data_IF_872519327255
#
_entry.id   IF_872519327255
#
_cell.length_a   1.000
_cell.length_b   1.000
_cell.length_c   1.000
_cell.angle_alpha   90.00
_cell.angle_beta   90.00
_cell.angle_gamma   90.00
#
_symmetry.space_group_name_H-M   'P 1'
#
loop_
_entity.id
_entity.type
_entity.pdbx_description
1 polymer ?
#
# COMPACT_ATOMS: atom_id res chain seq x y z
N UNK A 1 3.05 -9.37 -15.12
CA UNK A 1 1.87 -9.26 -14.31
C UNK A 1 1.59 -8.56 -13.03
N UNK A 2 0.59 -7.93 -13.21
CA UNK A 2 0.41 -6.75 -11.63
C UNK A 2 0.50 -7.54 -10.75
N UNK A 3 1.23 -6.98 -10.00
CA UNK A 3 1.74 -7.28 -8.41
C UNK A 3 1.14 -6.21 -7.30
N UNK A 4 0.11 -7.74 -7.18
CA UNK A 4 -1.24 -7.39 -6.56
C UNK A 4 -1.14 -6.83 -5.17
N UNK A 5 -0.04 -6.97 -4.24
CA UNK A 5 0.15 -6.26 -3.36
C UNK A 5 0.86 -4.99 -3.58
N UNK A 6 1.78 -4.57 -4.64
CA UNK A 6 2.36 -3.02 -4.98
C UNK A 6 1.27 -2.46 -5.52
N UNK A 7 -0.40 -2.87 -5.96
CA UNK A 7 -1.18 -2.22 -6.39
C UNK A 7 -1.93 -2.14 -5.29
N UNK A 8 -2.40 -2.87 -4.53
CA UNK A 8 -3.22 -2.62 -3.04
C UNK A 8 -2.11 -1.54 -2.32
N UNK A 9 -0.94 -1.57 -2.26
CA UNK A 9 -0.64 -0.68 -1.52
C UNK A 9 -0.70 1.14 -2.05
N UNK A 10 -0.45 0.95 -3.12
CA UNK A 10 -0.52 2.51 -3.86
C UNK A 10 -1.95 2.53 -4.75
N UNK A 11 -3.11 2.20 -4.28
CA UNK A 11 -4.62 2.63 -4.32
C UNK A 11 -5.04 2.88 -3.10
N UNK A 12 -4.92 2.02 -1.86
CA UNK A 12 -5.26 2.10 -0.31
C UNK A 12 -4.26 3.27 -0.29
N UNK A 13 -3.28 4.04 -0.75
CA UNK A 13 -2.84 5.05 -0.54
C UNK A 13 -3.50 6.03 -1.02
N UNK A 14 -3.49 6.03 -2.14
CA UNK A 14 -4.40 7.10 -3.02
C UNK A 14 -5.57 7.32 -2.57
N UNK A 15 -6.06 6.50 -2.13
CA UNK A 15 -7.93 6.58 -1.53
C UNK A 15 -8.04 7.24 -0.44
N UNK A 16 -6.32 7.07 0.22
CA UNK A 16 -6.26 8.37 1.20
C UNK A 16 -5.70 9.30 1.44
N UNK A 17 -5.75 10.03 -0.02
CA UNK A 17 -5.05 11.00 -0.16
C UNK A 17 -3.60 10.76 -0.01
N UNK A 18 -2.78 10.35 0.46
CA UNK A 18 -1.29 10.00 1.43
C UNK A 18 -0.33 10.29 0.06
N UNK A 19 0.74 10.81 0.30
CA UNK A 19 2.37 10.68 -0.21
C UNK A 19 2.88 9.56 0.30
N UNK A 20 3.92 8.83 -0.70
CA UNK A 20 4.41 7.88 0.01
C UNK A 20 5.43 7.98 1.02
N UNK A 21 5.74 9.59 1.33
CA UNK A 21 6.53 9.78 2.29
C UNK A 21 5.53 9.78 3.49
N UNK A 22 4.25 10.01 3.85
CA UNK A 22 3.53 10.24 4.61
C UNK A 22 3.16 8.65 5.42
N UNK A 23 3.40 7.82 4.20
CA UNK A 23 3.32 6.48 4.68
C UNK A 23 4.01 5.48 5.21
N UNK A 24 5.34 6.16 4.94
CA UNK A 24 6.63 5.61 5.10
C UNK A 24 7.10 6.09 6.61
N UNK A 25 6.38 7.12 7.09
CA UNK A 25 6.90 8.30 7.89
C UNK A 25 5.67 7.76 9.09
N UNK A 26 4.94 7.38 8.85
CA UNK A 26 3.52 6.94 9.85
C UNK A 26 4.00 5.69 10.32
N UNK A 27 4.52 4.22 9.16
CA UNK A 27 4.62 2.93 8.94
C UNK A 27 6.30 2.83 10.33
N UNK A 28 6.92 3.52 10.09
CA UNK A 28 8.36 3.87 10.65
C UNK A 28 9.61 2.81 9.45
N UNK A 29 9.09 3.08 8.15
CA UNK A 29 10.10 2.75 7.46
C UNK A 29 10.67 3.93 6.69
N UNK A 30 11.63 3.34 5.85
CA UNK A 30 12.23 4.44 4.54
C UNK A 30 11.37 4.86 3.65
N UNK A 31 11.31 5.87 3.05
CA UNK A 31 10.57 6.14 1.81
C UNK A 31 11.03 5.34 0.68
N UNK A 32 12.21 5.14 0.67
CA UNK A 32 12.72 4.17 -0.65
C UNK A 32 12.42 2.41 -0.47
N UNK A 33 11.85 1.98 0.91
CA UNK A 33 11.73 0.97 0.91
C UNK A 33 10.25 0.88 0.23
N UNK A 34 9.29 1.61 1.17
CA UNK A 34 7.61 2.05 0.60
C UNK A 34 7.82 2.42 -0.78
N UNK A 35 8.77 3.21 -1.80
CA UNK A 35 8.54 3.23 -2.74
C UNK A 35 8.66 1.87 -3.81
N UNK A 36 9.71 1.78 -2.98
CA UNK A 36 10.24 0.41 -4.24
C UNK A 36 9.21 -0.87 -3.91
N UNK A 37 8.56 -1.52 -2.63
CA UNK A 37 7.60 -1.84 -2.78
C UNK A 37 6.28 -1.51 -4.02
N UNK A 38 5.48 -0.07 -3.95
CA UNK A 38 4.72 0.02 -4.95
C UNK A 38 4.41 0.15 -6.52
N UNK A 39 6.05 0.17 -6.53
CA UNK A 39 6.72 0.13 -7.58
C UNK A 39 7.07 -1.17 -8.49
N UNK A 40 6.57 -2.18 -7.51
CA UNK A 40 6.66 -3.79 -7.76
C UNK A 40 8.70 -4.21 -8.03
N UNK A 41 9.17 -3.49 -7.59
CA UNK A 41 10.86 -3.29 -7.36
C UNK A 41 11.38 -4.81 -6.48
N UNK A 42 10.98 -4.69 -5.20
CA UNK A 42 10.76 -5.53 -4.36
C UNK A 42 9.49 -5.84 -3.35
N UNK A 43 9.43 -7.00 -3.57
CA UNK A 43 8.30 -7.71 -2.72
C UNK A 43 8.06 -7.42 -0.93
N UNK A 44 6.79 -6.58 -0.63
CA UNK A 44 6.62 -6.39 0.07
C UNK A 44 5.84 -7.51 1.12
N UNK A 45 6.65 -8.00 1.80
CA UNK A 45 5.94 -9.34 2.92
C UNK A 45 4.84 -9.04 3.26
N UNK A 46 3.72 -9.66 3.32
CA UNK A 46 3.01 -10.11 3.56
C UNK A 46 1.83 -9.22 4.79
N UNK A 47 2.76 -9.38 5.86
CA UNK A 47 2.13 -8.93 7.28
C UNK A 47 2.33 -6.86 7.19
N UNK A 48 3.60 -6.84 6.43
CA UNK A 48 3.81 -5.42 6.26
C UNK A 48 2.46 -4.39 5.07
N UNK A 49 2.14 -5.27 4.09
CA UNK A 49 1.20 -4.99 3.64
C UNK A 49 -0.57 -4.75 4.24
N UNK A 50 -0.20 -6.06 5.00
CA UNK A 50 -1.55 -5.71 5.91
C UNK A 50 -1.82 -4.88 7.24
N UNK A 51 -0.33 -4.27 7.73
CA UNK A 51 -0.43 -3.84 8.69
C UNK A 51 -0.71 -2.52 8.02
N UNK A 52 -0.16 -2.16 6.64
CA UNK A 52 0.01 -1.06 6.34
C UNK A 52 -1.47 -0.23 6.10
N UNK A 53 -2.27 -1.36 5.59
CA UNK A 53 -3.94 -0.74 4.89
C UNK A 53 -4.54 -1.17 6.45
N UNK A 54 -4.41 -2.21 6.86
CA UNK A 54 -5.40 -1.67 8.59
C UNK A 54 -4.77 -0.50 9.63
N UNK A 55 -3.56 -0.21 9.48
CA UNK A 55 -3.01 0.46 11.02
C UNK A 55 -3.02 1.71 10.12
N UNK A 56 -2.60 2.25 8.74
CA UNK A 56 -2.40 3.47 8.41
C UNK A 56 -3.04 3.90 7.58
N UNK A 57 -3.80 2.96 6.37
CA UNK A 57 -4.76 3.43 5.72
C UNK A 57 -6.06 3.04 6.38
N UNK A 58 -6.18 2.57 7.54
CA UNK A 58 -7.65 2.34 8.02
C UNK A 58 -8.83 1.34 7.01
N UNK A 59 -7.90 1.04 6.33
CA UNK A 59 -8.96 -0.01 5.10
C UNK A 59 -8.09 -1.38 5.33
N UNK A 60 -9.23 -2.59 5.14
CA UNK A 60 -9.24 -3.68 4.51
C UNK A 60 -8.63 -4.02 3.05
N UNK A 61 -7.84 -5.27 2.99
CA UNK A 61 -7.59 -5.45 1.42
C UNK A 61 -8.94 -5.34 0.81
N UNK A 62 -9.86 -6.28 1.40
CA UNK A 62 -10.96 -6.25 0.53
C UNK A 62 -11.59 -5.27 -0.21
N UNK A 63 -11.70 -4.29 0.85
CA UNK A 63 -12.26 -3.01 0.70
C UNK A 63 -11.50 -2.30 -0.47
N UNK A 64 -10.15 -2.36 -0.24
CA UNK A 64 -9.38 -1.05 -1.71
C UNK A 64 -9.16 -2.58 -2.87
N UNK A 65 -9.68 -3.99 -2.94
CA UNK A 65 -9.94 -4.82 -4.37
C UNK A 65 -11.34 -4.22 -4.60
N UNK A 66 -12.68 -4.15 -4.05
CA UNK A 66 -13.72 -3.61 -4.23
C UNK A 66 -13.46 -2.12 -5.17
N UNK A 67 -13.16 -1.77 -5.18
CA UNK A 67 -12.56 0.04 -5.67
C UNK A 67 -11.74 -0.57 -6.47
N UNK A 68 -10.72 -1.73 -6.78
CA UNK A 68 -9.68 -1.87 -7.75
C UNK A 68 -10.70 -1.96 -9.39
N UNK A 69 -11.56 -3.19 -8.41
CA UNK A 69 -12.46 -3.96 -9.76
C UNK A 69 -14.28 -3.23 -10.45
N UNK A 70 -14.02 -2.35 -9.43
CA UNK A 70 -15.83 -1.33 -9.84
C UNK A 70 -15.24 -0.13 -10.59
N UNK A 71 -14.08 -0.21 -10.98
CA UNK A 71 -13.37 0.69 -12.04
C UNK A 71 -12.77 0.48 -13.20
#
# INVERSE_FOLDING_TARGET
>A
MANRAADVLKIGRRLRGMTQDEVAEIYGISRNTYQRWENGRTTAPYDDVTSICLDVFKLSIEKINEVANGL
#
